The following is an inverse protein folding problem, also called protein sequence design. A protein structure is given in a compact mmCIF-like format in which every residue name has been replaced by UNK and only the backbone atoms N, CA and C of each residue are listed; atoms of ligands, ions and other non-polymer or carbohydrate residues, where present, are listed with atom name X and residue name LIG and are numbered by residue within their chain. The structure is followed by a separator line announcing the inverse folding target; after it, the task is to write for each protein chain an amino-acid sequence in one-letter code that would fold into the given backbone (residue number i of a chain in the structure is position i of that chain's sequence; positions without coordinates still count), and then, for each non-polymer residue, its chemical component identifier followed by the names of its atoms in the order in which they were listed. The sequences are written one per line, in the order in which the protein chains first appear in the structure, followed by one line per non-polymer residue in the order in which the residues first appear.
data_IF_878295267501
#
_entry.id   IF_878295267501
#
_cell.length_a   1.000
_cell.length_b   1.000
_cell.length_c   1.000
_cell.angle_alpha   90.00
_cell.angle_beta   90.00
_cell.angle_gamma   90.00
#
_symmetry.space_group_name_H-M   'P 1'
#
loop_
_entity.id
_entity.type
_entity.pdbx_description
1 polymer ?
#
# COMPACT_ATOMS: atom_id res chain seq x y z
N UNK A 1 -12.36 36.67 -54.49
CA UNK A 1 -13.35 36.29 -55.01
C UNK A 1 -12.76 35.66 -56.56
N UNK A 2 -13.40 34.44 -56.84
CA UNK A 2 -12.66 33.48 -58.42
C UNK A 2 -13.38 32.46 -58.12
N UNK A 3 -14.31 32.02 -58.16
CA UNK A 3 -14.98 30.99 -58.31
C UNK A 3 -14.56 30.39 -60.15
N UNK A 4 -15.10 28.60 -59.94
CA UNK A 4 -15.11 28.17 -61.32
C UNK A 4 -13.62 27.44 -61.96
N UNK A 5 -14.01 26.11 -62.25
CA UNK A 5 -15.25 25.03 -62.27
C UNK A 5 -14.01 24.21 -63.15
N UNK A 6 -14.54 22.68 -62.86
CA UNK A 6 -14.62 21.97 -64.37
C UNK A 6 -13.41 20.96 -64.24
N UNK A 7 -13.26 19.44 -64.46
CA UNK A 7 -14.14 18.55 -64.47
C UNK A 7 -12.94 17.45 -65.33
N UNK A 8 -13.95 16.18 -65.10
CA UNK A 8 -13.31 14.94 -65.92
C UNK A 8 -11.91 14.70 -66.05
N UNK A 9 -11.89 13.28 -65.59
CA UNK A 9 -12.34 11.69 -66.03
C UNK A 9 -11.00 11.43 -67.20
N UNK A 10 -10.63 10.30 -66.90
CA UNK A 10 -10.06 8.99 -67.81
C UNK A 10 -8.67 8.98 -67.58
N UNK A 11 -8.21 8.14 -67.41
CA UNK A 11 -8.39 6.37 -66.84
C UNK A 11 -7.70 5.44 -68.24
N UNK A 12 -6.68 4.79 -67.27
CA UNK A 12 -6.34 3.51 -68.48
C UNK A 12 -5.95 2.40 -66.46
N UNK A 13 -6.82 1.40 -66.92
CA UNK A 13 -6.78 0.40 -65.95
C UNK A 13 -5.76 -1.03 -66.88
N UNK A 14 -4.68 -1.73 -65.91
CA UNK A 14 -4.24 -2.56 -66.18
C UNK A 14 -4.17 -3.76 -64.73
N UNK A 15 -5.11 -4.46 -64.61
CA UNK A 15 -4.72 -5.25 -63.23
C UNK A 15 -3.95 -6.51 -63.59
N UNK A 16 -3.53 -7.12 -61.90
CA UNK A 16 -3.38 -8.47 -62.20
C UNK A 16 -4.43 -8.54 -61.41
N UNK A 17 -5.67 -9.18 -61.68
CA UNK A 17 -6.44 -10.69 -61.76
C UNK A 17 -6.09 -11.10 -60.08
N UNK A 18 -7.07 -10.70 -59.45
CA UNK A 18 -7.73 -11.73 -58.27
C UNK A 18 -8.08 -13.18 -58.72
N UNK A 19 -7.99 -14.50 -57.85
CA UNK A 19 -8.38 -15.32 -57.75
C UNK A 19 -8.55 -15.89 -56.40
N UNK A 20 -8.99 -15.58 -55.04
CA UNK A 20 -10.23 -16.40 -54.79
C UNK A 20 -10.10 -17.10 -53.58
N UNK A 21 -10.06 -17.86 -52.67
CA UNK A 21 -10.58 -18.43 -51.63
C UNK A 21 -9.92 -18.70 -50.18
N UNK A 22 -10.31 -18.98 -49.37
CA UNK A 22 -11.26 -19.01 -48.65
C UNK A 22 -11.04 -17.94 -47.19
N UNK A 23 -12.34 -17.61 -46.87
CA UNK A 23 -12.41 -17.36 -45.00
C UNK A 23 -12.31 -18.31 -44.36
N UNK A 24 -11.97 -18.39 -43.07
CA UNK A 24 -12.64 -18.50 -41.91
C UNK A 24 -12.08 -19.31 -40.95
N UNK A 25 -11.98 -19.43 -39.66
CA UNK A 25 -12.47 -20.17 -38.61
C UNK A 25 -10.72 -20.42 -37.60
N UNK A 26 -9.93 -19.77 -36.80
CA UNK A 26 -10.66 -20.17 -35.31
C UNK A 26 -10.03 -20.78 -34.60
N UNK A 27 -9.32 -20.47 -34.15
CA UNK A 27 -9.13 -21.32 -32.56
C UNK A 27 -8.61 -20.48 -31.63
N UNK A 28 -9.01 -20.37 -30.44
CA UNK A 28 -8.94 -19.65 -29.23
C UNK A 28 -8.07 -20.56 -28.20
N UNK A 29 -6.67 -19.55 -28.25
CA UNK A 29 -5.97 -20.10 -26.94
C UNK A 29 -5.92 -19.31 -25.75
N UNK A 30 -7.21 -20.28 -25.19
CA UNK A 30 -7.33 -20.12 -23.43
C UNK A 30 -6.21 -19.42 -23.11
N UNK A 31 -5.80 -18.21 -22.56
CA UNK A 31 -4.82 -17.27 -21.74
C UNK A 31 -6.11 -17.28 -20.21
N UNK A 32 -6.39 -18.46 -20.18
CA UNK A 32 -6.86 -18.76 -18.45
C UNK A 32 -6.56 -17.69 -17.36
N UNK A 33 -6.98 -16.83 -17.07
CA UNK A 33 -7.22 -15.55 -16.23
C UNK A 33 -6.14 -16.47 -15.21
N UNK A 34 -4.97 -16.21 -14.88
CA UNK A 34 -4.72 -16.31 -13.53
C UNK A 34 -4.39 -14.97 -12.72
N UNK A 35 -5.79 -14.91 -12.41
CA UNK A 35 -6.14 -13.78 -11.05
C UNK A 35 -6.57 -15.48 -10.16
N UNK A 36 -5.29 -16.03 -9.38
CA UNK A 36 -5.18 -16.73 -8.29
C UNK A 36 -5.97 -16.12 -7.21
N UNK A 37 -7.39 -16.85 -6.85
CA UNK A 37 -7.60 -16.83 -5.67
C UNK A 37 -7.98 -15.26 -4.96
N UNK A 38 -9.26 -15.30 -5.22
CA UNK A 38 -9.77 -14.46 -4.11
C UNK A 38 -9.70 -15.87 -2.87
N UNK A 39 -8.15 -15.44 -2.59
CA UNK A 39 -8.34 -16.26 -0.78
C UNK A 39 -9.06 -15.59 -0.22
N UNK A 40 -10.08 -16.18 0.40
CA UNK A 40 -10.33 -16.09 1.55
C UNK A 40 -9.36 -15.06 2.72
N UNK A 41 -8.82 -13.71 2.43
CA UNK A 41 -8.36 -13.34 3.11
C UNK A 41 -8.70 -13.76 4.54
N UNK A 42 -8.30 -14.68 5.08
CA UNK A 42 -8.32 -14.77 6.50
C UNK A 42 -8.16 -13.54 7.13
N UNK A 43 -8.69 -12.76 7.99
CA UNK A 43 -8.09 -11.83 8.65
C UNK A 43 -6.97 -11.97 9.02
N UNK A 44 -5.91 -10.88 8.59
CA UNK A 44 -4.57 -11.31 8.81
C UNK A 44 -4.59 -11.73 10.62
N UNK A 45 -4.05 -12.91 10.96
CA UNK A 45 -3.48 -13.12 12.44
C UNK A 45 -2.94 -12.46 12.81
N UNK A 46 -3.27 -12.52 14.15
CA UNK A 46 -2.71 -11.39 15.12
C UNK A 46 -0.70 -11.70 15.09
N UNK A 47 -0.50 -12.70 14.45
CA UNK A 47 1.08 -13.14 14.08
C UNK A 47 1.57 -12.73 12.72
N UNK A 48 0.73 -12.65 11.87
CA UNK A 48 0.88 -12.15 10.59
C UNK A 48 1.19 -10.81 10.63
N UNK A 49 0.16 -9.80 11.16
CA UNK A 49 0.10 -8.34 11.56
C UNK A 49 1.31 -7.96 12.75
N UNK A 50 1.55 -8.47 13.34
CA UNK A 50 3.18 -8.21 14.18
C UNK A 50 4.38 -8.40 12.96
N UNK A 51 4.43 -9.54 12.39
CA UNK A 51 5.51 -9.77 11.60
C UNK A 51 6.01 -8.37 10.56
N UNK A 52 4.67 -8.13 9.94
CA UNK A 52 4.48 -6.90 9.00
C UNK A 52 4.88 -5.93 9.76
N UNK A 53 3.98 -5.71 10.80
CA UNK A 53 4.50 -4.29 11.29
C UNK A 53 6.21 -4.30 11.46
N UNK A 54 6.81 -5.37 12.63
CA UNK A 54 8.36 -5.43 12.73
C UNK A 54 9.07 -5.07 11.04
N UNK A 55 8.36 -5.41 10.31
CA UNK A 55 8.93 -5.74 9.18
C UNK A 55 9.40 -4.06 8.44
N UNK A 56 7.95 -3.45 8.50
CA UNK A 56 7.99 -2.08 8.47
C UNK A 56 9.16 -1.27 9.19
N UNK A 57 8.59 -1.68 10.63
CA UNK A 57 9.82 -1.18 10.86
C UNK A 57 11.23 -0.61 10.91
N UNK A 58 11.89 -1.72 10.49
CA UNK A 58 13.44 -2.17 10.49
C UNK A 58 13.19 -1.36 8.88
N UNK A 59 12.38 -1.08 8.00
CA UNK A 59 12.87 -0.51 6.46
C UNK A 59 12.76 0.92 7.07
N UNK A 60 11.70 1.14 8.13
CA UNK A 60 11.89 2.81 8.76
C UNK A 60 13.31 3.43 8.98
N UNK A 61 13.62 2.61 9.71
CA UNK A 61 15.14 2.67 10.05
C UNK A 61 16.16 2.68 9.26
N UNK A 62 15.84 1.89 8.10
CA UNK A 62 17.24 1.55 6.93
C UNK A 62 16.83 2.93 6.17
N UNK A 63 15.43 3.49 5.95
CA UNK A 63 15.20 3.79 5.08
C UNK A 63 15.97 5.54 5.82
N UNK A 64 15.61 6.00 6.96
CA UNK A 64 16.44 6.88 8.34
C UNK A 64 17.73 6.76 8.05
N UNK A 65 18.43 5.67 7.90
CA UNK A 65 20.14 5.66 8.22
C UNK A 65 20.59 6.35 6.57
N UNK A 66 19.51 6.15 5.65
CA UNK A 66 20.10 6.09 4.49
C UNK A 66 19.37 7.80 3.94
N UNK A 67 19.26 8.55 4.42
CA UNK A 67 18.56 10.06 4.45
C UNK A 67 17.73 9.99 3.40
N UNK A 68 16.51 8.73 3.38
CA UNK A 68 15.45 8.85 2.15
C UNK A 68 14.14 9.13 2.72
N UNK A 69 14.24 10.66 2.73
CA UNK A 69 13.16 11.05 3.70
C UNK A 69 11.70 10.84 3.62
N UNK A 70 11.28 10.59 1.82
CA UNK A 70 10.28 10.49 1.23
C UNK A 70 9.59 9.28 1.64
N UNK A 71 10.53 8.21 1.34
CA UNK A 71 10.69 6.99 1.46
C UNK A 71 10.18 6.46 3.03
N UNK A 72 10.68 7.12 3.72
CA UNK A 72 10.33 7.09 5.35
C UNK A 72 8.72 7.48 5.71
N UNK A 73 8.59 8.50 5.16
CA UNK A 73 7.40 8.62 5.22
C UNK A 73 6.17 7.67 4.54
N UNK A 74 6.35 7.61 3.74
CA UNK A 74 5.90 6.34 3.10
C UNK A 74 5.31 5.33 3.56
N UNK A 75 6.37 5.06 4.21
CA UNK A 75 6.64 3.73 5.33
C UNK A 75 6.15 3.82 6.56
N UNK A 76 6.22 4.87 6.94
CA UNK A 76 5.44 5.67 8.28
C UNK A 76 3.68 5.30 7.97
N UNK A 77 3.23 5.90 6.69
CA UNK A 77 1.53 5.98 6.43
C UNK A 77 1.15 4.33 6.12
N UNK A 78 2.29 3.34 5.73
CA UNK A 78 1.69 2.44 5.24
C UNK A 78 1.88 1.86 7.00
N UNK A 79 2.59 1.64 7.71
CA UNK A 79 3.03 1.32 9.14
C UNK A 79 1.12 1.69 10.06
N UNK A 80 0.69 2.55 9.53
CA UNK A 80 -0.05 3.25 10.41
C UNK A 80 -1.65 2.86 9.93
N UNK A 81 -1.12 2.56 8.33
CA UNK A 81 -2.65 1.61 7.85
C UNK A 81 -3.02 0.54 8.15
N UNK A 82 -1.70 -0.55 8.28
CA UNK A 82 -1.67 -1.63 8.92
C UNK A 82 -2.21 -2.16 10.23
N UNK A 83 -1.54 -0.86 10.87
CA UNK A 83 -2.08 -1.03 12.39
C UNK A 83 -3.92 -0.45 12.03
N UNK A 84 -4.13 -0.30 11.51
CA UNK A 84 -5.16 0.76 11.59
C UNK A 84 -6.30 -0.90 11.31
N UNK A 85 -6.24 -1.62 9.96
CA UNK A 85 -6.17 -2.76 9.52
C UNK A 85 -6.09 -3.99 11.05
N UNK A 86 -5.18 -4.09 11.25
CA UNK A 86 -4.60 -5.30 12.33
C UNK A 86 -5.14 -5.04 13.62
N UNK A 87 -5.65 -3.89 14.03
CA UNK A 87 -6.92 -3.48 15.08
C UNK A 87 -8.17 -3.96 14.78
N UNK A 88 -8.64 -3.47 13.37
CA UNK A 88 -9.96 -4.42 13.43
C UNK A 88 -10.16 -5.51 12.93
N UNK A 89 -9.20 -6.60 12.84
CA UNK A 89 -9.07 -8.04 12.47
C UNK A 89 -9.11 -8.83 14.32
N UNK A 90 -8.34 -7.75 15.31
CA UNK A 90 -8.16 -8.57 16.36
C UNK A 90 -9.56 -9.11 17.05
N UNK A 91 -9.60 -9.62 18.16
CA UNK A 91 -10.62 -9.84 19.04
C UNK A 91 -11.27 -9.05 19.45
N UNK A 92 -12.32 -8.10 19.36
CA UNK A 92 -12.64 -6.67 19.99
C UNK A 92 -12.65 -6.61 21.15
N UNK A 93 -12.14 -6.43 22.15
CA UNK A 93 -11.81 -5.98 23.33
C UNK A 93 -13.25 -5.36 23.64
N UNK A 94 -14.01 -5.26 24.84
CA UNK A 94 -15.22 -4.25 24.70
C UNK A 94 -14.52 -2.58 25.17
N UNK A 95 -15.31 -1.72 24.71
CA UNK A 95 -14.83 -0.71 24.59
C UNK A 95 -14.37 -0.26 26.47
N UNK A 96 -15.23 -0.79 27.15
CA UNK A 96 -15.04 -0.41 28.36
C UNK A 96 -12.90 -0.84 29.01
N UNK A 97 -13.05 -2.38 28.72
CA UNK A 97 -11.88 -3.15 28.98
C UNK A 97 -10.57 -2.31 28.16
N UNK A 98 -11.13 -1.92 27.04
CA UNK A 98 -9.69 -0.61 26.65
C UNK A 98 -10.03 0.71 26.88
N UNK A 99 -10.85 1.15 27.78
CA UNK A 99 -10.64 2.50 28.96
C UNK A 99 -9.85 1.97 30.06
N UNK A 100 -10.04 1.03 30.55
CA UNK A 100 -9.87 0.35 31.77
C UNK A 100 -8.21 0.41 31.80
N UNK A 101 -8.15 -0.48 30.19
CA UNK A 101 -6.54 -0.44 30.10
C UNK A 101 -5.57 0.65 29.90
N UNK A 102 -5.86 1.61 29.47
CA UNK A 102 -5.45 2.96 28.84
C UNK A 102 -5.66 3.84 29.89
N UNK A 103 -6.58 3.92 30.86
CA UNK A 103 -6.48 4.49 32.26
C UNK A 103 -5.03 4.15 33.39
N UNK A 104 -4.92 2.54 33.31
CA UNK A 104 -3.53 1.95 34.09
C UNK A 104 -2.36 2.06 33.32
N UNK A 105 -2.36 2.36 31.69
CA UNK A 105 -1.29 2.57 31.57
C UNK A 105 -0.86 4.35 31.19
N UNK A 106 -1.40 4.69 31.74
CA UNK A 106 -1.67 6.13 32.02
C UNK A 106 -0.90 6.39 33.56
N UNK A 107 -1.49 6.27 34.32
CA UNK A 107 -1.12 6.23 35.33
C UNK A 107 0.86 5.64 35.95
N UNK A 108 0.94 4.31 35.10
CA UNK A 108 2.42 3.42 35.44
C UNK A 108 3.09 4.61 34.69
N UNK A 109 2.70 5.06 33.39
CA UNK A 109 4.04 6.11 32.47
C UNK A 109 3.70 7.33 33.06
N UNK A 110 3.04 7.71 34.55
CA UNK A 110 3.09 9.01 35.02
C UNK A 110 4.34 8.81 35.85
N UNK A 111 4.06 7.41 36.84
CA UNK A 111 5.06 7.39 37.94
C UNK A 111 6.12 7.37 37.37
N UNK A 112 6.66 6.26 36.02
CA UNK A 112 7.88 6.45 35.44
C UNK A 112 8.71 7.82 35.21
N UNK A 113 7.60 8.85 34.78
CA UNK A 113 7.93 9.93 34.48
C UNK A 113 8.78 10.52 35.71
N UNK A 114 7.65 10.64 36.98
CA UNK A 114 7.98 11.42 37.88
C UNK A 114 9.59 11.20 38.97
N UNK A 115 9.43 9.33 38.69
CA UNK A 115 11.26 8.76 38.49
C UNK A 115 11.99 9.43 37.62
N UNK A 116 12.18 9.54 36.23
CA UNK A 116 13.13 9.80 36.02
C UNK A 116 13.20 11.26 36.61
N UNK A 117 12.40 12.05 36.37
CA UNK A 117 12.50 13.55 36.69
C UNK A 117 13.16 13.99 38.28
N UNK A 118 12.95 13.13 39.10
CA UNK A 118 13.57 12.66 40.35
C UNK A 118 15.02 12.55 40.31
N UNK A 119 15.42 11.42 39.31
CA UNK A 119 16.76 11.14 39.36
C UNK A 119 17.51 12.23 38.34
N UNK A 120 16.97 12.37 37.30
CA UNK A 120 17.29 14.29 36.79
C UNK A 120 17.90 15.47 37.90
N UNK A 121 17.30 15.51 39.09
CA UNK A 121 17.25 15.82 39.60
C UNK A 121 18.19 16.25 40.88
N UNK A 122 18.47 14.68 41.42
CA UNK A 122 19.61 14.21 41.95
C UNK A 122 20.89 14.18 41.06
N UNK A 123 20.85 13.80 39.60
CA UNK A 123 22.13 14.57 39.34
C UNK A 123 22.68 15.69 38.93
N UNK A 124 21.25 16.90 39.01
CA UNK A 124 22.17 18.10 38.97
C UNK A 124 22.02 18.63 39.96
N UNK A 125 22.11 18.22 41.51
CA UNK A 125 22.40 18.63 42.55
C UNK A 125 23.67 18.14 43.11
N UNK A 126 24.23 16.88 42.31
CA UNK A 126 25.39 16.17 42.45
C UNK A 126 25.97 16.89 41.41
N UNK A 127 26.98 18.37 41.60
CA UNK A 127 27.59 18.95 41.42
C UNK A 127 29.03 18.20 41.60
N UNK A 128 29.65 18.23 40.28
CA UNK A 128 30.87 17.47 40.51
C UNK A 128 32.11 17.96 41.88
#
# INVERSE_FOLDING_TARGET
MGLDRHSGCQGKRVEPRMKRGLLAAALLVLSTSAFAQAQAVEPPSAASCQAEEAALERDIDLARSRGQMLRRRQLAESLSALRTRCQASGPSMSRAARIDKLERDIQLLKAELEQAEEQLRELKNERP
#
